data_IF_247448694181
#
_entry.id   IF_247448694181
#
_cell.length_a   1.000
_cell.length_b   1.000
_cell.length_c   1.000
_cell.angle_alpha   90.00
_cell.angle_beta   90.00
_cell.angle_gamma   90.00
#
_symmetry.space_group_name_H-M   'P 1'
#
loop_
_entity.id
_entity.type
_entity.pdbx_description
1 polymer ?
#
# COMPACT_ATOMS: atom_id res chain seq x y z
N UNK A 1 -16.58 -15.85 21.78
CA UNK A 1 -16.67 -15.47 20.61
C UNK A 1 -17.54 -13.84 20.65
N UNK A 2 -15.84 -13.16 19.93
CA UNK A 2 -16.48 -11.82 19.30
C UNK A 2 -14.85 -11.20 19.15
N UNK A 3 -14.84 -11.17 18.04
CA UNK A 3 -13.56 -10.23 17.30
C UNK A 3 -13.75 -9.97 15.77
N UNK A 4 -15.27 -10.13 15.39
CA UNK A 4 -15.49 -9.39 14.47
C UNK A 4 -15.64 -7.81 14.33
N UNK A 5 -16.57 -7.11 15.20
CA UNK A 5 -17.03 -6.03 15.46
C UNK A 5 -16.62 -5.05 15.23
N UNK A 6 -15.48 -4.62 14.66
CA UNK A 6 -14.52 -3.42 14.76
C UNK A 6 -14.40 -2.97 12.86
N UNK A 7 -14.18 -4.50 12.47
CA UNK A 7 -13.77 -4.20 10.45
C UNK A 7 -15.03 -3.99 9.80
N UNK A 8 -16.28 -5.00 10.58
CA UNK A 8 -17.59 -5.12 9.57
C UNK A 8 -18.35 -3.73 9.78
N UNK A 9 -17.94 -2.97 11.16
CA UNK A 9 -18.88 -1.54 10.99
C UNK A 9 -17.89 -0.57 10.47
N UNK A 10 -16.40 -0.35 10.35
CA UNK A 10 -15.64 0.45 9.42
C UNK A 10 -16.23 -0.08 7.77
N UNK A 11 -16.30 -1.20 7.62
CA UNK A 11 -16.91 -1.52 5.79
C UNK A 11 -18.27 -0.75 5.75
N UNK A 12 -18.84 -1.04 7.29
CA UNK A 12 -20.50 -0.12 7.15
C UNK A 12 -20.45 1.29 6.69
N UNK A 13 -19.92 1.87 7.58
CA UNK A 13 -19.44 3.08 7.15
C UNK A 13 -19.00 3.79 6.29
N UNK A 14 -18.02 3.26 5.32
CA UNK A 14 -17.47 3.67 4.18
C UNK A 14 -18.59 3.06 2.58
N UNK A 15 -19.38 1.98 3.52
CA UNK A 15 -20.68 1.87 2.70
C UNK A 15 -21.42 3.41 2.21
N UNK A 16 -21.74 3.94 3.21
CA UNK A 16 -22.38 5.18 3.28
C UNK A 16 -22.04 6.15 2.97
N UNK A 17 -20.49 6.32 2.48
CA UNK A 17 -19.86 7.51 2.19
C UNK A 17 -19.35 7.06 0.17
N UNK A 18 -20.89 7.15 -0.64
CA UNK A 18 -20.90 6.40 -1.66
C UNK A 18 -19.35 7.28 -2.74
N UNK A 19 -19.07 8.36 -2.46
CA UNK A 19 -18.04 9.19 -2.82
C UNK A 19 -16.69 9.63 -2.30
N UNK A 20 -16.72 8.75 -1.58
CA UNK A 20 -15.38 8.08 -0.76
C UNK A 20 -14.24 7.28 -1.65
N UNK A 21 -13.50 7.23 -2.33
CA UNK A 21 -12.17 7.06 -3.31
C UNK A 21 -11.18 7.10 -2.72
N UNK A 22 -10.78 7.79 -1.46
CA UNK A 22 -9.24 7.48 -0.97
C UNK A 22 -9.82 7.46 0.75
N UNK A 23 -8.98 6.31 1.09
CA UNK A 23 -8.91 5.73 2.19
C UNK A 23 -7.36 6.42 2.91
N UNK A 24 -7.36 6.89 4.29
CA UNK A 24 -6.11 6.94 5.17
C UNK A 24 -6.47 5.69 6.47
N UNK A 25 -5.58 5.08 6.42
CA UNK A 25 -5.46 4.43 7.35
C UNK A 25 -4.18 3.41 8.12
N UNK A 26 -3.91 2.80 9.26
CA UNK A 26 -3.04 2.04 9.35
C UNK A 26 -3.46 0.53 8.85
N UNK A 27 -2.25 -0.05 8.11
CA UNK A 27 -2.80 -1.14 7.80
C UNK A 27 -3.26 -2.31 9.05
N UNK A 28 -4.39 -2.67 8.35
CA UNK A 28 -4.59 -4.11 9.00
C UNK A 28 -5.51 -5.28 7.97
N UNK A 29 -4.26 -6.43 8.05
CA UNK A 29 -4.60 -7.62 7.27
C UNK A 29 -6.20 -8.42 7.55
N UNK A 30 -6.37 -7.93 8.35
CA UNK A 30 -8.29 -8.32 8.63
C UNK A 30 -9.34 -7.14 7.96
N UNK A 31 -8.90 -6.12 7.21
CA UNK A 31 -9.93 -5.17 6.76
C UNK A 31 -9.91 -5.08 5.34
N UNK A 32 -11.21 -5.45 4.53
CA UNK A 32 -11.15 -5.65 3.47
C UNK A 32 -11.41 -4.04 2.86
N UNK A 33 -10.75 -3.67 1.78
CA UNK A 33 -10.29 -2.41 0.80
C UNK A 33 -11.75 -2.33 0.65
N UNK A 34 -12.92 -1.74 0.49
CA UNK A 34 -14.12 -1.34 -0.10
C UNK A 34 -13.60 -0.84 -1.77
N UNK A 35 -14.57 -1.67 -2.85
CA UNK A 35 -13.99 -1.78 -4.23
C UNK A 35 -13.96 -0.37 -5.08
N UNK A 36 -14.68 0.29 -4.37
CA UNK A 36 -15.05 1.86 -4.19
C UNK A 36 -13.09 2.99 -4.31
N UNK A 37 -12.25 2.07 -3.35
CA UNK A 37 -11.33 3.00 -2.89
C UNK A 37 -10.39 2.63 -3.77
N UNK A 38 -9.80 3.64 -4.63
CA UNK A 38 -9.42 3.56 -5.87
C UNK A 38 -7.62 4.44 -4.91
N UNK A 39 -7.63 5.17 -4.05
CA UNK A 39 -6.62 6.03 -3.34
C UNK A 39 -6.30 4.91 -2.15
N UNK A 40 -5.21 4.68 -1.49
CA UNK A 40 -5.01 3.88 -0.03
C UNK A 40 -3.72 4.75 0.56
N UNK A 41 -3.91 5.39 1.68
CA UNK A 41 -2.85 6.06 2.08
C UNK A 41 -2.80 5.22 3.45
N UNK A 42 -1.73 4.38 4.04
CA UNK A 42 -1.35 3.84 4.32
C UNK A 42 -0.47 4.55 5.59
N UNK A 43 -0.69 4.43 6.66
CA UNK A 43 -0.25 4.91 7.66
C UNK A 43 0.65 4.07 9.09
N UNK A 44 1.73 4.78 9.45
CA UNK A 44 1.86 3.91 10.81
C UNK A 44 3.54 3.17 10.22
N UNK A 45 4.44 2.14 11.20
CA UNK A 45 5.14 1.50 10.77
C UNK A 45 5.38 0.46 9.53
N UNK A 46 6.00 0.35 8.77
CA UNK A 46 6.39 -0.42 8.01
C UNK A 46 6.61 -1.90 8.38
N UNK A 47 7.66 -2.07 9.42
CA UNK A 47 7.51 -2.98 9.61
C UNK A 47 6.61 -4.38 10.13
N UNK A 48 5.33 -3.59 10.38
CA UNK A 48 3.57 -4.54 10.49
C UNK A 48 3.20 -4.46 9.25
N UNK A 49 3.73 -3.99 8.11
CA UNK A 49 2.94 -4.34 7.26
C UNK A 49 3.86 -6.01 6.05
N UNK A 50 2.67 -6.81 6.52
CA UNK A 50 3.38 -8.06 5.62
C UNK A 50 2.70 -8.14 3.26
N UNK A 51 3.63 -7.52 2.78
CA UNK A 51 3.05 -7.32 1.58
C UNK A 51 2.28 -8.35 0.56
N UNK A 52 2.52 -9.44 1.26
CA UNK A 52 1.78 -10.48 0.46
C UNK A 52 0.13 -10.91 1.00
N UNK A 53 -0.01 -10.47 2.24
CA UNK A 53 -1.27 -9.63 2.84
C UNK A 53 -1.59 -8.53 2.11
N UNK A 54 -0.94 -7.55 1.92
CA UNK A 54 -1.26 -6.07 1.58
C UNK A 54 -1.55 -6.28 -0.30
N UNK A 55 -1.33 -7.26 -1.12
CA UNK A 55 -1.33 -7.78 -2.81
C UNK A 55 -3.47 -8.27 -2.26
N UNK A 56 -3.45 -9.04 -1.20
CA UNK A 56 -4.75 -9.97 -1.28
C UNK A 56 -5.66 -8.79 -1.05
N UNK A 57 -5.34 -7.38 -0.34
CA UNK A 57 -6.34 -6.59 0.14
C UNK A 57 -6.49 -5.21 -0.74
N UNK A 58 -5.55 -5.17 -1.49
CA UNK A 58 -5.74 -3.74 -2.15
C UNK A 58 -6.23 -4.07 -3.78
N UNK A 59 -6.56 -4.95 -4.01
CA UNK A 59 -6.71 -5.52 -5.72
C UNK A 59 -7.47 -4.57 -6.42
N UNK A 60 -8.05 -3.67 -5.76
CA UNK A 60 -9.14 -2.32 -6.26
C UNK A 60 -8.48 -1.21 -6.45
N UNK A 61 -7.64 -0.97 -5.78
CA UNK A 61 -6.48 0.56 -5.15
C UNK A 61 -5.76 0.86 -6.70
N UNK A 62 -5.88 1.82 -7.33
CA UNK A 62 -4.72 2.45 -8.28
C UNK A 62 -3.59 2.85 -7.90
N UNK A 63 -3.86 4.12 -6.96
CA UNK A 63 -2.63 4.96 -6.34
C UNK A 63 -2.94 4.38 -4.70
N UNK A 64 -1.51 3.48 -4.42
CA UNK A 64 -0.95 3.56 -3.02
C UNK A 64 -0.34 4.10 -2.49
N UNK A 65 -0.18 5.13 -1.38
CA UNK A 65 0.86 5.61 -0.65
C UNK A 65 1.10 4.61 0.63
N UNK A 66 1.97 4.84 0.91
CA UNK A 66 2.74 3.88 1.90
C UNK A 66 4.24 3.91 2.40
N UNK A 67 4.19 3.89 3.95
CA UNK A 67 5.79 3.61 4.41
C UNK A 67 6.63 2.85 4.25
N UNK A 68 7.65 2.98 3.91
CA UNK A 68 9.09 1.72 3.34
C UNK A 68 9.83 2.23 4.51
N UNK A 69 10.53 1.11 4.85
CA UNK A 69 11.70 0.93 5.25
C UNK A 69 12.67 0.37 5.32
N UNK A 70 12.81 -0.18 4.25
CA UNK A 70 13.81 -1.50 3.42
C UNK A 70 13.47 -1.52 1.78
N UNK A 71 14.94 -1.51 1.14
CA UNK A 71 14.87 -1.87 -0.35
C UNK A 71 13.94 -2.77 -0.93
N UNK A 72 14.22 -3.90 0.25
CA UNK A 72 13.21 -5.08 -0.45
C UNK A 72 12.01 -5.09 -0.25
N UNK A 73 11.50 -4.03 0.51
CA UNK A 73 9.75 -3.84 0.58
C UNK A 73 9.27 -3.41 -0.56
N UNK A 74 10.38 -2.54 -0.92
CA UNK A 74 10.04 -1.37 -2.16
C UNK A 74 10.06 -2.14 -3.66
N UNK A 75 11.12 -3.38 -3.68
CA UNK A 75 11.01 -4.63 -4.84
C UNK A 75 9.81 -5.21 -4.92
N UNK A 76 9.14 -5.44 -3.33
CA UNK A 76 8.37 -6.82 -3.09
C UNK A 76 6.79 -6.01 -3.73
N UNK A 77 7.11 -4.73 -3.00
CA UNK A 77 5.70 -3.79 -3.62
C UNK A 77 5.59 -3.92 -5.52
N UNK A 78 7.10 -3.39 -6.39
CA UNK A 78 7.51 -3.29 -7.96
C UNK A 78 6.73 -4.72 -8.34
N UNK A 79 7.62 -5.65 -7.48
CA UNK A 79 7.07 -7.06 -7.98
C UNK A 79 5.92 -7.57 -8.18
N UNK A 80 4.99 -7.56 -6.77
CA UNK A 80 3.79 -7.87 -6.31
C UNK A 80 2.74 -7.36 -6.64
N UNK A 81 2.60 -5.82 -6.94
CA UNK A 81 1.44 -4.88 -6.95
C UNK A 81 1.63 -4.23 -7.82
N UNK A 82 1.47 -5.19 -9.49
CA UNK A 82 1.65 -4.42 -10.83
C UNK A 82 0.37 -4.03 -11.23
N UNK A 83 -0.83 -4.03 -10.34
CA UNK A 83 -2.30 -3.93 -11.12
C UNK A 83 -2.23 -2.22 -10.38
N UNK A 84 -0.89 -1.55 -9.54
CA UNK A 84 -1.21 -0.21 -9.07
C UNK A 84 -0.75 0.60 -10.36
N UNK A 85 -1.51 1.84 -10.53
CA UNK A 85 -0.83 2.87 -11.48
C UNK A 85 -0.04 3.80 -10.86
N UNK A 86 -0.02 4.42 -9.81
CA UNK A 86 0.43 5.01 -8.97
C UNK A 86 1.30 4.33 -7.37
N UNK A 87 2.32 5.00 -7.36
CA UNK A 87 3.22 3.86 -6.00
C UNK A 87 3.94 5.80 -5.09
N UNK A 88 3.55 5.51 -4.38
CA UNK A 88 4.17 6.71 -3.77
C UNK A 88 5.04 5.94 -2.14
N UNK A 89 6.08 5.99 -1.99
CA UNK A 89 7.09 5.51 -0.70
C UNK A 89 7.01 6.94 0.29
N UNK A 90 6.82 7.05 1.23
CA UNK A 90 7.14 7.54 2.33
C UNK A 90 8.46 7.31 3.07
N UNK A 91 9.51 7.60 3.48
CA UNK A 91 10.45 7.61 3.93
C UNK A 91 10.57 8.58 5.58
N UNK A 92 11.51 7.79 6.07
CA UNK A 92 11.43 8.46 7.68
C UNK A 92 13.23 9.18 7.18
N UNK A 93 13.76 10.28 7.06
CA UNK A 93 13.83 11.48 7.26
C UNK A 93 15.94 10.68 6.74
N UNK A 94 16.05 9.94 7.55
CA UNK A 94 17.89 9.42 7.85
C UNK A 94 18.12 8.98 6.32
N UNK A 95 17.34 8.66 5.32
CA UNK A 95 17.80 7.18 4.12
C UNK A 95 17.70 7.68 3.00
N UNK A 96 16.76 8.90 2.71
CA UNK A 96 15.98 9.04 1.80
C UNK A 96 17.00 9.12 0.12
N UNK A 97 18.30 9.32 0.46
CA UNK A 97 19.48 9.47 -0.80
C UNK A 97 19.82 7.67 -0.98
N UNK A 98 19.79 7.31 -0.30
CA UNK A 98 20.20 5.55 -0.53
C UNK A 98 18.93 5.05 -1.26
N UNK A 99 17.58 5.25 -0.61
CA UNK A 99 16.74 4.74 -1.65
C UNK A 99 16.32 5.56 -2.65
N UNK A 100 16.54 6.89 -3.37
CA UNK A 100 16.27 7.22 -4.62
C UNK A 100 17.63 6.49 -5.27
N UNK A 101 18.92 6.33 -5.54
CA UNK A 101 19.93 5.59 -6.07
C UNK A 101 19.66 4.33 -5.88
N UNK A 102 18.89 3.56 -5.21
CA UNK A 102 18.73 2.10 -5.68
C UNK A 102 16.79 2.36 -6.35
N UNK A 103 16.42 3.21 -6.41
CA UNK A 103 15.16 3.36 -7.20
C UNK A 103 16.11 3.19 -8.78
N UNK A 104 16.77 4.00 -8.77
CA UNK A 104 17.09 4.66 -9.94
C UNK A 104 17.78 3.16 -10.70
N UNK A 105 18.96 2.88 -10.05
CA UNK A 105 19.28 1.71 -10.27
C UNK A 105 18.68 0.35 -10.94
N UNK A 106 17.38 0.14 -10.32
CA UNK A 106 16.32 -0.78 -10.49
C UNK A 106 15.21 -0.21 -11.41
N UNK A 107 14.88 0.93 -11.73
CA UNK A 107 14.26 1.20 -12.86
C UNK A 107 15.44 0.82 -14.34
N UNK A 108 16.64 1.09 -14.43
CA UNK A 108 17.23 0.75 -15.31
C UNK A 108 17.63 -0.77 -15.74
N UNK A 109 16.94 -1.27 -14.56
CA UNK A 109 17.46 -2.79 -15.24
C UNK A 109 16.09 -3.58 -15.55
N UNK A 110 14.78 -2.95 -14.69
CA UNK A 110 13.40 -3.36 -15.16
C UNK A 110 13.06 -2.76 -16.58
N UNK A 111 13.45 -1.12 -17.25
CA UNK A 111 12.93 -0.86 -18.32
C UNK A 111 14.28 -1.22 -19.69
N UNK A 112 15.13 -1.41 -19.24
CA UNK A 112 15.69 -2.09 -20.51
C UNK A 112 15.87 -3.34 -21.58
N UNK A 113 15.10 -3.82 -21.20
CA UNK A 113 14.28 -5.08 -22.10
C UNK A 113 13.51 -5.10 -22.61
N UNK A 114 13.69 -3.83 -23.99
CA UNK A 114 12.59 -3.81 -25.13
C UNK A 114 13.39 -5.22 -25.77
#
# INVERSE_FOLDING_TARGET
SSKGGNTDELYKLIKVLPRLNSLTMKFNPLFVIPSQIHTLILEGDSRSISIDQLYHTIKNVKTLQIPTNSKDMMLDIIDQLDHLENIIFTFDEFNEGEYLEFFIEKLSVYWMED
#
